data_IF_082827531780
#
_entry.id   IF_082827531780
#
_cell.length_a   1.000
_cell.length_b   1.000
_cell.length_c   1.000
_cell.angle_alpha   90.00
_cell.angle_beta   90.00
_cell.angle_gamma   90.00
#
_symmetry.space_group_name_H-M   'P 1'
#
loop_
_entity.id
_entity.type
_entity.pdbx_description
1 polymer ?
#
# COMPACT_ATOMS: atom_id res chain seq x y z
N UNK A 1 -44.55 18.15 -3.59
CA UNK A 1 -46.07 17.74 -2.40
C UNK A 1 -46.19 16.76 -2.92
N UNK A 2 -46.34 15.51 -2.24
CA UNK A 2 -47.47 13.50 -2.51
C UNK A 2 -46.90 13.56 -3.37
N UNK A 3 -46.50 12.40 -3.41
CA UNK A 3 -46.56 10.51 -2.75
C UNK A 3 -46.65 9.46 -3.78
N UNK A 4 -46.50 8.39 -3.20
CA UNK A 4 -46.77 7.78 -2.05
C UNK A 4 -46.34 6.31 -2.32
N UNK A 5 -45.70 5.59 -0.99
CA UNK A 5 -44.98 4.08 -1.02
C UNK A 5 -46.80 3.47 -0.92
N UNK A 6 -46.90 3.08 -1.67
CA UNK A 6 -47.72 1.70 -2.04
C UNK A 6 -47.68 0.76 -0.88
N UNK A 7 -47.84 0.30 -0.07
CA UNK A 7 -47.47 -0.91 0.91
C UNK A 7 -49.28 -2.01 0.33
N UNK A 8 -48.42 -2.77 -0.78
CA UNK A 8 -49.73 -4.14 -0.38
C UNK A 8 -48.63 -5.39 -0.78
N UNK A 9 -48.66 -6.43 0.03
CA UNK A 9 -49.73 -7.14 0.32
C UNK A 9 -49.79 -8.45 0.63
N UNK A 10 -49.58 -8.97 1.97
CA UNK A 10 -49.20 -10.10 2.57
C UNK A 10 -50.24 -11.43 1.66
N UNK A 11 -50.04 -12.30 1.19
CA UNK A 11 -50.78 -13.27 0.13
C UNK A 11 -49.61 -14.58 0.38
N UNK A 12 -50.13 -15.26 1.66
CA UNK A 12 -49.71 -16.59 2.12
C UNK A 12 -50.60 -17.51 1.13
N UNK A 13 -49.69 -18.27 -0.28
CA UNK A 13 -50.54 -19.17 -0.68
C UNK A 13 -49.65 -20.60 -0.71
N UNK A 14 -49.62 -21.49 -0.14
CA UNK A 14 -48.91 -23.02 -0.28
C UNK A 14 -49.77 -23.10 -1.45
N UNK A 15 -48.92 -24.35 -2.46
CA UNK A 15 -49.00 -24.92 -3.36
C UNK A 15 -47.96 -25.60 -3.34
N UNK A 16 -48.07 -27.12 -2.96
CA UNK A 16 -47.55 -28.57 -3.60
C UNK A 16 -47.29 -28.31 -5.15
N UNK A 17 -45.56 -28.76 -5.79
CA UNK A 17 -45.51 -29.50 -6.41
C UNK A 17 -44.15 -29.23 -7.38
N UNK A 18 -43.18 -30.49 -7.90
CA UNK A 18 -42.80 -30.57 -8.81
C UNK A 18 -40.75 -30.29 -8.75
N UNK A 19 -40.01 -31.34 -8.96
CA UNK A 19 -38.82 -31.41 -9.40
C UNK A 19 -38.60 -30.58 -10.15
N UNK A 20 -37.73 -29.78 -11.01
CA UNK A 20 -36.55 -29.19 -11.58
C UNK A 20 -35.10 -29.19 -11.36
N UNK A 21 -34.44 -30.19 -11.75
CA UNK A 21 -33.03 -30.23 -12.46
C UNK A 21 -32.84 -28.56 -12.56
N UNK A 22 -31.65 -28.27 -12.33
CA UNK A 22 -30.54 -27.36 -12.87
C UNK A 22 -30.61 -25.84 -12.66
N UNK A 23 -30.12 -25.31 -11.66
CA UNK A 23 -29.07 -24.48 -11.72
C UNK A 23 -28.02 -24.74 -10.50
N UNK A 24 -27.00 -24.90 -11.10
CA UNK A 24 -25.55 -24.14 -11.14
C UNK A 24 -25.43 -22.84 -10.43
N UNK A 25 -25.63 -22.60 -9.52
CA UNK A 25 -25.40 -21.77 -8.78
C UNK A 25 -24.00 -21.24 -8.71
N UNK A 26 -23.29 -20.97 -9.93
CA UNK A 26 -21.78 -20.21 -9.72
C UNK A 26 -22.47 -19.50 -8.76
N UNK A 27 -21.67 -19.63 -7.60
CA UNK A 27 -21.19 -18.22 -6.47
C UNK A 27 -20.77 -17.31 -7.86
N UNK A 28 -20.77 -15.79 -7.17
CA UNK A 28 -19.86 -15.02 -7.60
C UNK A 28 -19.03 -15.45 -6.70
N UNK A 29 -17.54 -15.52 -7.17
CA UNK A 29 -16.40 -15.52 -6.86
C UNK A 29 -16.26 -14.06 -6.51
N UNK A 30 -16.17 -13.35 -5.12
CA UNK A 30 -15.78 -12.38 -4.66
C UNK A 30 -14.61 -12.05 -5.90
N UNK A 31 -14.76 -11.29 -6.60
CA UNK A 31 -13.66 -10.50 -7.23
C UNK A 31 -13.20 -10.03 -6.07
N UNK A 32 -11.91 -10.39 -5.88
CA UNK A 32 -10.72 -9.94 -4.68
C UNK A 32 -10.58 -8.49 -5.24
N UNK A 33 -11.06 -7.16 -4.09
CA UNK A 33 -11.07 -5.85 -4.68
C UNK A 33 -9.27 -5.77 -4.98
N UNK A 34 -9.26 -5.37 -6.11
CA UNK A 34 -7.19 -5.40 -6.81
C UNK A 34 -6.77 -4.84 -5.24
N UNK A 35 -6.26 -5.54 -4.94
CA UNK A 35 -5.27 -4.38 -3.78
C UNK A 35 -4.16 -3.94 -4.75
N UNK A 36 -4.56 -2.51 -4.68
CA UNK A 36 -3.62 -1.14 -5.61
C UNK A 36 -2.43 -2.25 -5.31
N UNK A 37 -1.23 -1.82 -5.97
CA UNK A 37 -0.18 -1.98 -5.75
C UNK A 37 0.48 -1.26 -4.77
N UNK A 38 1.03 -1.76 -3.35
CA UNK A 38 1.77 -1.59 -2.21
C UNK A 38 2.63 -0.59 -2.94
N UNK A 39 2.39 0.79 -2.20
CA UNK A 39 3.69 1.58 -2.80
C UNK A 39 5.01 1.11 -1.53
N UNK A 40 4.90 0.81 -0.55
CA UNK A 40 6.15 0.55 0.56
C UNK A 40 6.72 -0.83 0.29
N UNK A 41 7.99 -0.57 -0.36
CA UNK A 41 8.95 -1.91 -0.34
C UNK A 41 9.77 -1.84 1.03
N UNK A 42 10.01 -2.97 1.78
CA UNK A 42 10.27 -3.04 2.56
C UNK A 42 11.28 -4.32 2.85
N UNK A 43 12.13 -4.30 3.49
CA UNK A 43 13.02 -4.80 4.53
C UNK A 43 13.77 -5.43 4.96
N UNK A 44 14.22 -6.48 5.00
CA UNK A 44 14.22 -7.48 6.20
C UNK A 44 15.60 -7.85 7.05
N UNK A 45 16.56 -7.22 6.96
CA UNK A 45 17.54 -7.16 7.53
C UNK A 45 18.44 -5.78 7.81
N UNK A 46 17.47 -4.94 8.49
CA UNK A 46 18.42 -2.97 8.39
C UNK A 46 19.30 -2.43 9.67
N UNK A 47 19.94 -3.87 10.30
CA UNK A 47 20.63 -3.61 11.52
C UNK A 47 22.44 -3.00 11.14
N UNK A 48 22.30 -3.75 9.24
CA UNK A 48 23.94 -3.26 9.15
C UNK A 48 23.72 -1.61 8.04
N UNK A 49 22.84 -0.76 8.89
CA UNK A 49 22.85 0.52 7.02
C UNK A 49 23.15 1.49 8.09
N UNK A 50 24.30 2.16 7.92
CA UNK A 50 24.78 3.58 8.68
C UNK A 50 23.77 4.23 8.85
N UNK A 51 23.47 4.87 10.09
CA UNK A 51 21.96 5.51 10.55
C UNK A 51 22.20 6.86 10.31
N UNK A 52 22.34 8.00 9.55
CA UNK A 52 22.41 8.57 8.86
C UNK A 52 20.19 9.54 9.02
N UNK A 53 20.73 10.51 9.63
CA UNK A 53 19.31 11.41 9.51
C UNK A 53 18.29 11.37 8.69
N UNK A 54 17.24 10.73 8.40
CA UNK A 54 16.70 10.74 6.69
C UNK A 54 15.76 11.81 7.12
N UNK A 55 15.82 12.94 6.32
CA UNK A 55 14.40 14.20 6.93
C UNK A 55 13.55 14.83 5.54
N UNK A 56 11.88 15.30 5.14
CA UNK A 56 12.19 15.15 3.85
C UNK A 56 10.75 15.15 4.05
N UNK A 57 9.38 15.79 3.00
CA UNK A 57 8.27 15.55 2.62
C UNK A 57 8.06 14.40 1.87
N UNK A 58 7.11 13.51 2.62
CA UNK A 58 6.79 11.90 2.29
C UNK A 58 5.70 12.63 1.13
N UNK A 59 6.09 11.97 -0.38
CA UNK A 59 5.29 12.35 -1.90
C UNK A 59 5.17 10.64 -1.91
N UNK A 60 4.02 10.77 -3.06
CA UNK A 60 3.67 9.53 -4.20
C UNK A 60 3.59 10.24 -5.13
N UNK A 61 4.76 9.60 -6.23
CA UNK A 61 4.61 9.52 -7.71
C UNK A 61 5.01 8.25 -8.30
N UNK A 62 3.98 7.75 -9.59
CA UNK A 62 3.95 6.89 -9.96
C UNK A 62 3.80 5.46 -9.11
N UNK A 63 3.10 5.77 -8.11
CA UNK A 63 2.96 4.28 -7.14
C UNK A 63 4.40 3.84 -6.43
N UNK A 64 5.55 5.43 -6.57
CA UNK A 64 6.57 5.25 -5.76
C UNK A 64 6.48 6.16 -4.25
N UNK A 65 6.70 5.08 -3.68
CA UNK A 65 6.96 6.63 -2.15
C UNK A 65 8.72 7.48 -2.69
N UNK A 66 8.44 8.68 -1.96
CA UNK A 66 9.63 9.16 -2.19
C UNK A 66 9.44 10.58 -0.83
N UNK A 67 10.37 10.40 -0.49
CA UNK A 67 11.16 11.47 0.55
C UNK A 67 11.87 12.76 -0.41
N UNK A 68 11.23 13.46 -0.17
CA UNK A 68 11.51 14.68 -1.35
C UNK A 68 11.49 14.52 -2.94
N UNK A 69 12.40 14.19 -3.30
CA UNK A 69 12.81 13.85 -4.78
C UNK A 69 13.98 11.83 -4.67
N UNK A 70 13.95 11.67 -3.57
CA UNK A 70 14.75 10.82 -3.50
C UNK A 70 13.38 9.52 -3.05
N UNK A 71 13.43 8.46 -4.03
CA UNK A 71 12.63 6.71 -3.74
C UNK A 71 13.11 6.39 -2.45
N UNK A 72 11.94 6.08 -2.00
CA UNK A 72 12.20 5.66 -0.31
C UNK A 72 11.68 4.07 -0.46
N UNK A 73 12.45 3.60 0.23
CA UNK A 73 12.42 2.03 0.67
C UNK A 73 12.33 1.92 2.53
N UNK A 74 12.01 0.85 2.67
CA UNK A 74 11.80 1.07 4.55
C UNK A 74 11.97 -0.37 4.84
N UNK A 75 11.95 0.33 6.40
CA UNK A 75 12.46 -1.28 7.40
C UNK A 75 11.68 -1.75 7.51
N UNK A 76 11.84 -3.25 7.46
CA UNK A 76 10.44 -4.18 8.42
C UNK A 76 9.58 -3.76 9.24
N UNK A 77 8.31 -4.03 9.16
CA UNK A 77 7.15 -3.82 9.98
C UNK A 77 6.75 -2.12 9.53
N UNK A 78 7.15 -1.94 8.14
CA UNK A 78 6.39 -0.62 7.62
C UNK A 78 5.41 -1.24 6.39
N UNK A 79 4.03 -0.64 6.68
CA UNK A 79 2.93 -0.92 6.05
C UNK A 79 2.54 0.35 5.25
N UNK A 80 1.47 -0.04 4.60
CA UNK A 80 0.72 1.42 3.45
C UNK A 80 -0.57 1.05 3.69
N UNK A 81 -1.35 2.38 4.36
CA UNK A 81 -2.78 2.49 4.38
C UNK A 81 -3.43 3.42 3.01
N UNK A 82 -3.84 2.46 2.64
CA UNK A 82 -4.75 3.42 1.22
C UNK A 82 -5.89 4.13 1.71
N UNK A 83 -6.26 4.05 2.58
CA UNK A 83 -7.67 4.61 2.99
C UNK A 83 -7.30 6.21 3.69
N UNK A 84 -5.89 6.24 4.13
CA UNK A 84 -5.57 7.35 5.01
C UNK A 84 -4.40 7.98 4.08
N UNK A 85 -3.92 7.23 3.36
CA UNK A 85 -2.30 7.58 2.50
C UNK A 85 -1.99 8.04 3.15
N UNK A 86 -1.19 6.66 4.09
CA UNK A 86 0.11 6.81 5.15
C UNK A 86 0.68 5.64 4.74
N UNK A 87 1.94 6.25 5.48
CA UNK A 87 3.15 4.94 5.73
C UNK A 87 2.74 4.80 7.11
N UNK A 88 2.74 3.15 7.83
CA UNK A 88 2.28 2.84 9.29
C UNK A 88 3.39 2.03 9.57
N UNK A 89 3.90 2.58 11.00
CA UNK A 89 4.74 1.97 11.33
C UNK A 89 4.60 0.72 12.83
N UNK A 90 4.89 -0.24 12.78
CA UNK A 90 4.64 -0.31 14.14
C UNK A 90 4.93 -0.03 15.76
N UNK A 91 6.30 1.13 15.34
CA UNK A 91 6.79 1.99 16.62
C UNK A 91 6.72 3.42 16.79
N UNK A 92 6.17 3.75 15.69
CA UNK A 92 6.14 4.84 15.51
C UNK A 92 4.81 5.10 14.96
N UNK A 93 3.96 6.83 15.19
CA UNK A 93 3.22 7.59 14.39
C UNK A 93 3.39 7.51 13.25
N UNK A 94 1.89 7.49 12.13
CA UNK A 94 2.04 7.04 10.81
C UNK A 94 2.37 8.17 10.20
N UNK A 95 2.99 8.71 8.99
CA UNK A 95 2.94 9.27 8.26
C UNK A 95 2.22 9.37 7.03
N UNK A 96 1.60 10.58 6.61
CA UNK A 96 0.47 10.44 5.46
C UNK A 96 1.19 11.49 4.29
N UNK A 97 1.20 11.45 2.96
CA UNK A 97 1.58 11.68 1.65
C UNK A 97 1.07 13.39 2.30
N UNK A 98 2.35 14.26 2.02
CA UNK A 98 2.32 15.45 2.22
C UNK A 98 2.77 15.77 3.74
N UNK A 99 3.29 15.06 4.62
CA UNK A 99 3.50 15.55 5.69
C UNK A 99 5.25 15.43 6.06
N UNK A 100 5.68 15.78 6.85
CA UNK A 100 7.51 15.98 7.26
C UNK A 100 7.79 14.64 7.96
N UNK A 101 8.31 13.62 7.30
CA UNK A 101 9.05 12.78 7.68
C UNK A 101 10.58 13.38 8.42
N UNK A 102 10.92 12.65 9.56
CA UNK A 102 12.05 12.85 9.89
C UNK A 102 11.98 11.41 10.90
N UNK A 103 13.60 10.71 10.70
CA UNK A 103 14.06 9.04 10.90
C UNK A 103 15.67 8.61 10.75
N UNK A 104 15.75 7.79 11.03
CA UNK A 104 17.10 7.35 10.73
C UNK A 104 17.13 6.68 9.28
N UNK A 105 18.28 6.31 8.63
CA UNK A 105 18.76 5.69 7.41
C UNK A 105 19.62 5.70 6.63
N UNK A 106 19.62 5.97 5.65
CA UNK A 106 21.15 6.04 4.48
C UNK A 106 20.38 6.41 3.48
N UNK A 107 21.27 7.07 2.71
CA UNK A 107 21.50 7.07 1.39
C UNK A 107 22.28 6.32 0.21
N UNK A 108 21.19 5.72 -0.74
CA UNK A 108 22.23 4.99 -2.30
C UNK A 108 21.98 5.70 -3.29
N UNK A 109 23.24 5.82 -4.05
CA UNK A 109 23.38 5.77 -5.65
C UNK A 109 22.58 4.54 -6.22
N UNK A 110 21.96 4.81 -7.18
CA UNK A 110 21.74 3.69 -8.04
C UNK A 110 22.57 2.74 -8.68
N UNK A 111 23.54 3.03 -8.41
CA UNK A 111 24.54 1.90 -8.75
C UNK A 111 25.41 1.49 -7.74
N UNK A 112 24.87 1.89 -6.37
CA UNK A 112 25.13 1.60 -5.06
C UNK A 112 24.32 0.23 -4.36
N UNK A 113 23.12 0.11 -5.21
CA UNK A 113 22.36 -0.73 -4.87
C UNK A 113 22.11 -2.30 -5.14
N UNK A 114 23.25 -2.70 -5.79
CA UNK A 114 23.88 -4.13 -5.84
C UNK A 114 24.48 -4.14 -4.62
N UNK A 115 23.84 -5.63 -4.11
CA UNK A 115 24.54 -6.43 -2.60
C UNK A 115 23.53 -5.76 -1.74
N UNK A 116 22.79 -5.17 -1.58
CA UNK A 116 22.22 -4.89 -0.46
C UNK A 116 21.22 -6.68 -0.36
N UNK A 117 21.42 -7.20 0.90
CA UNK A 117 20.44 -8.18 1.32
C UNK A 117 19.04 -7.73 1.74
N UNK A 118 18.01 -8.27 1.40
CA UNK A 118 17.01 -8.37 1.96
C UNK A 118 16.01 -7.34 1.30
N UNK A 119 16.70 -6.53 0.58
CA UNK A 119 15.82 -5.20 -0.59
C UNK A 119 15.65 -5.78 -1.97
N UNK A 120 14.24 -5.63 -2.51
CA UNK A 120 14.02 -6.14 -4.25
C UNK A 120 14.73 -4.96 -4.95
N UNK A 121 15.71 -5.16 -5.22
CA UNK A 121 16.43 -4.26 -5.91
C UNK A 121 15.89 -3.79 -7.23
N UNK A 122 15.00 -5.10 -8.06
CA UNK A 122 14.22 -4.68 -9.01
C UNK A 122 12.95 -3.97 -8.83
N UNK A 123 12.70 -3.57 -7.89
CA UNK A 123 11.43 -2.67 -7.36
C UNK A 123 12.15 -0.99 -7.40
N UNK A 124 13.47 -1.49 -6.65
CA UNK A 124 13.58 0.00 -6.46
C UNK A 124 13.96 0.71 -7.77
N UNK A 125 15.29 -0.15 -8.24
CA UNK A 125 15.17 0.20 -9.62
C UNK A 125 13.78 1.05 -10.47
N UNK A 126 12.91 0.29 -10.71
CA UNK A 126 11.75 0.65 -11.33
C UNK A 126 10.89 1.65 -10.70
N UNK A 127 11.60 2.14 -9.68
CA UNK A 127 10.71 3.34 -9.05
C UNK A 127 11.62 4.61 -9.44
N UNK A 128 12.72 4.12 -9.42
CA UNK A 128 14.16 5.21 -9.85
C UNK A 128 13.54 5.71 -11.35
N UNK A 129 13.67 5.08 -11.97
CA UNK A 129 13.07 4.99 -13.34
C UNK A 129 11.78 5.98 -13.98
N UNK A 130 10.79 5.25 -13.15
CA UNK A 130 9.26 5.76 -13.05
C UNK A 130 9.63 7.41 -12.89
N UNK A 131 10.08 7.62 -12.01
CA UNK A 131 10.07 9.11 -11.09
C UNK A 131 11.03 9.66 -11.53
N UNK A 132 11.91 9.42 -12.77
CA UNK A 132 13.26 10.44 -13.04
C UNK A 132 14.02 10.55 -11.82
N UNK A 133 13.80 9.72 -10.66
CA UNK A 133 14.69 9.89 -9.46
C UNK A 133 16.27 9.38 -9.53
N UNK A 134 17.27 9.83 -8.90
CA UNK A 134 18.96 9.87 -9.08
C UNK A 134 19.60 8.69 -7.90
N UNK A 135 18.29 8.70 -6.73
CA UNK A 135 19.33 8.24 -6.01
C UNK A 135 17.62 7.74 -4.81
N UNK A 136 18.33 6.84 -4.25
CA UNK A 136 17.22 5.98 -3.21
C UNK A 136 17.70 6.31 -1.72
N UNK A 137 16.75 5.96 -0.96
CA UNK A 137 17.24 6.16 0.83
C UNK A 137 15.95 4.74 1.09
N UNK A 138 17.15 4.35 2.24
CA UNK A 138 16.24 3.58 3.24
C UNK A 138 16.03 4.48 4.53
N UNK A 139 14.71 4.18 4.79
CA UNK A 139 14.12 4.96 6.10
C UNK A 139 13.50 4.16 7.11
N UNK A 140 14.23 4.53 8.39
CA UNK A 140 13.46 3.98 9.63
C UNK A 140 12.94 4.69 10.50
N UNK A 141 11.86 4.22 11.21
CA UNK A 141 10.76 5.12 11.97
C UNK A 141 12.23 6.04 12.53
N UNK A 142 11.31 7.18 13.02
CA UNK A 142 11.84 7.82 14.44
C UNK A 142 11.87 7.09 15.54
N UNK A 143 13.23 7.16 16.52
CA UNK A 143 12.96 6.72 18.15
C UNK A 143 12.55 7.29 19.35
#
# INVERSE_FOLDING_TARGET
MVGRCAVMGVRAVAMLSALSAGAACSSPEAETAGSAPNPVMAVRDWNAYPTAQISGRLRLLENCLLIDDSVVFWADGTSWDSETRSVVFESADPVRIGDHFTGGGGHYAKDSLDGLDGVDVDAVIECLNRTDSSDAVIATPPD
#
